data_IF_909676664570
#
_entry.id   IF_909676664570
#
_cell.length_a   1.000
_cell.length_b   1.000
_cell.length_c   1.000
_cell.angle_alpha   90.00
_cell.angle_beta   90.00
_cell.angle_gamma   90.00
#
_symmetry.space_group_name_H-M   'P 1'
#
loop_
_entity.id
_entity.type
_entity.pdbx_description
1 polymer ?
#
# COMPACT_ATOMS: atom_id res chain seq x y z
N UNK A 1 -1.03 2.90 -5.19
CA UNK A 1 -0.33 2.06 -5.93
C UNK A 1 -1.81 0.77 -5.63
N UNK A 2 -1.66 0.27 -7.27
CA UNK A 2 -2.75 -0.82 -7.14
C UNK A 2 -1.48 -2.34 -7.33
N UNK A 3 -1.92 -3.37 -7.37
CA UNK A 3 -1.28 -4.36 -7.95
C UNK A 3 -2.37 -5.75 -7.80
N UNK A 4 -2.94 -6.39 -9.29
CA UNK A 4 -3.90 -7.13 -9.32
C UNK A 4 -3.32 -8.78 -8.99
N UNK A 5 -4.87 -9.04 -8.15
CA UNK A 5 -4.70 -10.48 -7.69
C UNK A 5 -3.67 -11.55 -8.35
N UNK A 6 -3.79 -11.21 -9.99
CA UNK A 6 -3.58 -12.52 -11.03
C UNK A 6 -3.24 -11.77 -12.64
N UNK A 7 -2.60 -11.97 -13.52
CA UNK A 7 -2.28 -11.41 -14.89
C UNK A 7 -3.63 -11.74 -15.65
N UNK A 8 -4.54 -12.15 -14.46
CA UNK A 8 -5.88 -12.32 -15.21
C UNK A 8 -7.05 -11.64 -14.41
N UNK A 9 -6.91 -10.87 -13.42
CA UNK A 9 -7.80 -10.65 -12.36
C UNK A 9 -8.62 -9.47 -13.00
N UNK A 10 -10.02 -9.88 -12.76
CA UNK A 10 -11.05 -8.36 -13.32
C UNK A 10 -10.20 -7.60 -12.88
N UNK A 11 -11.08 -6.29 -13.51
CA UNK A 11 -10.47 -4.81 -13.16
C UNK A 11 -10.90 -4.32 -11.93
N UNK A 12 -9.54 -4.03 -11.19
CA UNK A 12 -9.53 -3.76 -9.66
C UNK A 12 -9.41 -4.65 -8.93
N UNK A 13 -9.57 -6.35 -9.09
CA UNK A 13 -9.45 -6.92 -8.25
C UNK A 13 -7.59 -7.30 -8.28
N UNK A 14 -7.89 -7.07 -6.31
CA UNK A 14 -6.36 -7.03 -6.26
C UNK A 14 -6.11 -5.88 -4.90
N UNK A 15 -5.07 -5.47 -4.56
CA UNK A 15 -4.38 -5.05 -3.47
C UNK A 15 -4.43 -3.23 -3.90
N UNK A 16 -4.20 -2.35 -3.24
CA UNK A 16 -3.86 -1.07 -3.01
C UNK A 16 -2.81 -1.16 -1.79
N UNK A 17 -1.72 -0.49 -2.60
CA UNK A 17 -0.68 -0.01 -1.13
C UNK A 17 -0.24 1.40 -1.11
N UNK A 18 0.32 2.19 0.03
CA UNK A 18 0.51 3.59 0.52
C UNK A 18 1.37 3.45 1.39
N UNK A 19 2.31 4.54 1.78
CA UNK A 19 2.84 4.92 2.88
C UNK A 19 2.22 5.42 3.46
N UNK A 20 2.54 5.50 5.23
CA UNK A 20 1.38 6.17 6.26
C UNK A 20 2.29 6.70 6.88
N UNK A 21 2.38 7.77 6.91
CA UNK A 21 3.46 8.41 7.60
C UNK A 21 3.08 8.57 9.51
N UNK A 22 3.75 8.44 10.62
CA UNK A 22 3.19 8.80 11.78
C UNK A 22 4.32 9.56 12.21
N UNK A 23 3.56 11.11 11.55
CA UNK A 23 4.77 12.35 12.27
C UNK A 23 4.78 12.35 13.56
N UNK A 24 4.24 12.07 14.33
CA UNK A 24 4.38 12.58 15.86
C UNK A 24 5.61 11.28 16.26
N UNK A 25 5.51 9.84 15.75
CA UNK A 25 6.57 9.12 16.10
C UNK A 25 7.50 9.10 15.06
N UNK A 26 7.28 9.50 14.13
CA UNK A 26 8.66 9.68 13.25
C UNK A 26 8.75 8.23 12.59
N UNK A 27 8.18 7.56 12.35
CA UNK A 27 7.75 5.95 11.66
C UNK A 27 7.41 5.92 10.22
N UNK A 28 7.16 5.22 9.44
CA UNK A 28 6.49 4.94 8.69
C UNK A 28 6.01 3.40 8.36
N UNK A 29 4.49 3.05 7.77
CA UNK A 29 4.24 1.85 7.68
C UNK A 29 3.89 1.66 6.09
N UNK A 30 4.41 0.76 5.38
CA UNK A 30 3.81 0.66 3.93
C UNK A 30 2.60 -0.52 4.23
N UNK A 31 1.29 0.31 4.23
CA UNK A 31 -0.16 -0.66 4.02
C UNK A 31 -0.61 -1.40 2.86
N UNK A 32 -1.42 -2.09 2.98
CA UNK A 32 -1.84 -2.96 1.53
C UNK A 32 -3.42 -3.00 2.48
N UNK A 33 -4.36 -2.80 1.27
CA UNK A 33 -5.64 -3.19 1.34
C UNK A 33 -6.47 -4.21 0.34
N UNK A 34 -7.59 -4.81 0.59
CA UNK A 34 -8.42 -4.99 -0.23
C UNK A 34 -8.67 -4.31 -1.83
N UNK A 35 -8.58 -4.29 -2.84
CA UNK A 35 -9.03 -2.70 -2.87
C UNK A 35 -10.62 -2.13 -3.54
N UNK A 36 -11.17 -3.57 -3.97
CA UNK A 36 -12.73 -3.67 -3.61
C UNK A 36 -13.45 -3.33 -2.31
N UNK A 37 -13.01 -3.66 -0.85
CA UNK A 37 -13.38 -3.19 0.62
C UNK A 37 -12.34 -2.28 1.00
N UNK A 38 -11.68 -0.92 0.66
CA UNK A 38 -10.96 0.05 1.32
C UNK A 38 -11.29 0.26 2.71
N UNK A 39 -13.14 -0.21 2.94
CA UNK A 39 -13.47 0.45 4.20
C UNK A 39 -13.17 -0.21 5.35
N UNK A 40 -13.19 -2.00 5.25
CA UNK A 40 -12.51 -2.96 5.92
C UNK A 40 -11.00 -2.49 6.55
N UNK A 41 -10.14 -1.36 6.10
CA UNK A 41 -8.44 -1.19 6.58
C UNK A 41 -8.16 -1.74 5.92
N UNK A 42 -6.82 -1.87 6.69
CA UNK A 42 -5.53 -2.18 6.61
C UNK A 42 -5.62 -3.74 6.61
N UNK A 43 -5.48 -4.99 5.11
CA UNK A 43 -4.91 -6.46 5.65
C UNK A 43 -3.97 -6.89 6.09
N UNK A 44 -2.91 -6.05 5.72
CA UNK A 44 -1.05 -6.02 6.57
C UNK A 44 -0.91 -5.05 6.32
N UNK A 45 0.71 -4.76 6.97
CA UNK A 45 1.42 -3.79 6.89
C UNK A 45 3.25 -3.84 7.28
N UNK A 46 3.95 -3.39 6.35
CA UNK A 46 5.25 -3.37 6.94
C UNK A 46 5.77 -2.16 7.66
N UNK A 47 6.08 -2.61 9.05
CA UNK A 47 6.48 -1.61 9.54
C UNK A 47 8.52 -0.89 9.16
N UNK A 48 8.52 0.16 9.50
CA UNK A 48 10.11 0.75 9.06
C UNK A 48 10.20 1.64 9.99
N UNK A 49 11.21 1.63 11.05
CA UNK A 49 11.29 2.34 12.19
C UNK A 49 12.43 3.41 11.92
N UNK A 50 12.08 4.25 10.69
CA UNK A 50 11.81 6.02 10.87
C UNK A 50 10.64 6.40 9.63
N UNK A 51 10.89 7.11 9.19
CA UNK A 51 10.01 8.41 8.22
C UNK A 51 10.81 8.24 6.89
N UNK A 52 9.71 7.82 6.29
CA UNK A 52 10.15 7.94 4.86
C UNK A 52 9.43 8.98 4.38
N UNK A 53 10.16 10.20 3.95
CA UNK A 53 9.99 11.46 3.42
C UNK A 53 8.31 11.46 2.20
N UNK A 54 7.56 12.63 2.54
CA UNK A 54 6.69 12.62 1.38
C UNK A 54 7.44 12.49 -0.21
N UNK A 55 7.38 11.94 -0.82
CA UNK A 55 7.93 11.79 -2.38
C UNK A 55 6.54 12.31 -2.96
N UNK A 56 6.40 11.45 -4.56
CA UNK A 56 6.23 11.92 -5.91
C UNK A 56 5.21 10.66 -6.55
N UNK A 57 5.72 10.21 -7.26
CA UNK A 57 5.54 8.86 -7.91
C UNK A 57 5.35 7.35 -7.48
N UNK A 58 5.39 6.28 -7.52
CA UNK A 58 5.53 5.44 -7.73
C UNK A 58 5.13 4.21 -9.12
N UNK A 59 5.70 3.12 -8.86
CA UNK A 59 4.92 2.22 -9.91
C UNK A 59 5.66 0.82 -9.11
N UNK A 60 4.67 0.14 -9.22
CA UNK A 60 4.53 -1.23 -9.36
C UNK A 60 5.06 -2.21 -10.72
N UNK A 61 5.48 -2.98 -10.22
CA UNK A 61 7.04 -3.92 -11.54
C UNK A 61 6.76 -5.10 -11.37
N UNK A 62 6.00 -6.11 -11.99
CA UNK A 62 5.98 -7.61 -11.79
C UNK A 62 7.17 -8.13 -12.11
N UNK A 63 7.06 -9.74 -11.45
CA UNK A 63 9.01 -10.28 -11.57
C UNK A 63 8.95 -10.42 -12.99
#
# INVERSE_FOLDING_TARGET
>A
MFVPRAPDAEEADGWLMGLVIDAKNDTTQLQFFEALDIEQGPIGAVHIPHRIPPGFHGNWIPD
#
